data_IF_440756472976
#
_entry.id   IF_440756472976
#
_cell.length_a   1.000
_cell.length_b   1.000
_cell.length_c   1.000
_cell.angle_alpha   90.00
_cell.angle_beta   90.00
_cell.angle_gamma   90.00
#
_symmetry.space_group_name_H-M   'P 1'
#
loop_
_entity.id
_entity.type
_entity.pdbx_description
1 polymer ?
#
# COMPACT_ATOMS: atom_id res chain seq x y z
N UNK A 1 5.28 -5.21 6.84
CA UNK A 1 5.86 -4.60 5.58
C UNK A 1 4.31 -4.20 4.69
N UNK A 2 3.77 -5.48 4.46
CA UNK A 2 2.75 -5.10 3.63
C UNK A 2 1.45 -4.37 4.22
N UNK A 3 1.10 -4.57 4.91
CA UNK A 3 -0.19 -4.62 6.33
C UNK A 3 0.20 -2.38 6.30
N UNK A 4 1.81 -1.96 6.38
CA UNK A 4 2.38 -0.91 6.49
C UNK A 4 1.95 -0.27 5.51
N UNK A 5 2.68 -0.68 3.84
CA UNK A 5 2.64 0.08 3.02
C UNK A 5 0.51 0.34 2.52
N UNK A 6 0.25 -0.78 2.93
CA UNK A 6 -1.11 -0.46 2.52
C UNK A 6 -1.77 0.63 3.48
N UNK A 7 -1.71 0.44 4.69
CA UNK A 7 -2.18 1.51 5.19
C UNK A 7 -1.71 3.28 5.48
N UNK A 8 -0.10 3.10 4.90
CA UNK A 8 0.10 4.77 4.48
C UNK A 8 -0.18 4.96 3.39
N UNK A 9 -0.53 4.24 2.56
CA UNK A 9 -1.16 4.24 0.86
C UNK A 9 -2.61 5.01 1.60
N UNK A 10 -3.23 4.31 2.23
CA UNK A 10 -4.32 4.73 2.54
C UNK A 10 -4.71 6.06 3.49
N UNK A 11 -3.75 6.36 4.14
CA UNK A 11 -4.04 7.25 5.24
C UNK A 11 -3.38 8.59 4.96
N UNK A 12 -2.16 8.48 4.31
CA UNK A 12 -1.61 9.63 3.76
C UNK A 12 -1.70 9.78 2.24
N UNK A 13 -2.05 8.83 1.28
CA UNK A 13 -2.27 8.95 0.21
C UNK A 13 -0.69 9.05 -0.85
N UNK A 14 0.01 8.30 -0.65
CA UNK A 14 1.52 8.71 -0.79
C UNK A 14 1.67 7.63 -1.90
N UNK A 15 2.57 8.12 -3.02
CA UNK A 15 2.43 7.64 -3.95
C UNK A 15 3.09 6.10 -4.08
N UNK A 16 3.14 5.11 -4.72
CA UNK A 16 3.69 3.77 -4.63
C UNK A 16 5.09 3.77 -5.00
N UNK A 17 5.56 4.63 -5.31
CA UNK A 17 6.62 5.09 -5.84
C UNK A 17 7.92 5.74 -4.68
N UNK A 18 6.94 6.55 -3.36
CA UNK A 18 7.57 6.77 -2.67
C UNK A 18 7.58 5.76 -1.49
N UNK A 19 6.45 4.91 -1.85
CA UNK A 19 6.54 3.94 -0.76
C UNK A 19 7.49 2.32 -1.24
N UNK A 20 7.85 2.46 -2.27
CA UNK A 20 9.13 2.06 -2.92
C UNK A 20 10.28 2.14 -2.20
N UNK A 21 10.66 3.64 -2.27
CA UNK A 21 11.74 3.78 -1.51
C UNK A 21 11.88 3.72 -0.42
N UNK A 22 10.73 3.73 0.56
CA UNK A 22 10.71 3.64 1.92
C UNK A 22 10.96 2.18 2.24
N UNK A 23 10.10 1.56 1.48
CA UNK A 23 10.49 -0.13 1.53
C UNK A 23 12.19 -0.54 1.48
N UNK A 24 12.41 0.14 0.64
CA UNK A 24 14.00 -0.22 0.22
C UNK A 24 15.33 0.47 1.57
N UNK A 25 14.71 1.93 1.46
CA UNK A 25 15.67 2.38 2.96
C UNK A 25 15.52 1.37 4.22
N UNK A 26 14.60 0.79 3.94
CA UNK A 26 14.11 -0.51 5.10
C UNK A 26 14.71 -1.96 5.14
N UNK A 27 16.24 -1.82 3.96
CA UNK A 27 16.33 -2.97 3.23
C UNK A 27 15.73 -4.01 2.91
N UNK A 28 13.97 -3.70 2.68
CA UNK A 28 13.51 -4.35 1.71
C UNK A 28 13.03 -3.79 0.13
N UNK A 29 13.95 -4.70 -0.77
CA UNK A 29 13.69 -3.96 -2.11
C UNK A 29 12.29 -4.69 -2.72
N UNK A 30 11.51 -3.81 -2.36
CA UNK A 30 10.17 -4.42 -3.39
C UNK A 30 9.78 -3.25 -4.52
N UNK A 31 9.22 -3.85 -5.62
CA UNK A 31 9.42 -3.66 -6.82
C UNK A 31 7.88 -2.67 -6.48
N UNK A 32 7.44 -1.04 -7.36
CA UNK A 32 5.96 -1.02 -6.86
C UNK A 32 4.98 -1.37 -7.48
N UNK A 33 5.64 -2.94 -8.42
CA UNK A 33 4.26 -3.61 -8.95
C UNK A 33 3.86 -4.39 -8.05
N UNK A 34 5.02 -4.87 -7.20
CA UNK A 34 4.44 -5.88 -6.00
C UNK A 34 3.62 -4.92 -4.88
N UNK A 35 3.87 -3.49 -4.46
CA UNK A 35 3.04 -3.15 -3.65
C UNK A 35 1.56 -2.42 -4.62
N UNK A 36 1.42 -2.04 -5.35
CA UNK A 36 0.32 -3.15 -6.52
C UNK A 36 -0.62 -3.46 -6.31
N UNK A 37 0.28 -4.81 -6.32
CA UNK A 37 -0.62 -6.28 -6.48
C UNK A 37 -0.93 -6.60 -5.03
N UNK A 38 -0.07 -5.97 -3.85
CA UNK A 38 -0.65 -6.02 -2.65
C UNK A 38 -1.85 -5.36 -2.34
N UNK A 39 -1.94 -4.10 -2.93
CA UNK A 39 -2.82 -3.03 -2.33
C UNK A 39 -3.89 -3.26 -3.40
N UNK A 40 -4.33 -3.93 -4.55
CA UNK A 40 -5.62 -4.93 -4.92
C UNK A 40 -5.54 -5.82 -4.17
N UNK A 41 -5.04 -6.69 -3.53
CA UNK A 41 -5.37 -7.90 -3.26
C UNK A 41 -6.35 -8.01 -1.45
N UNK A 42 -5.79 -6.62 -0.93
CA UNK A 42 -5.91 -5.98 0.29
C UNK A 42 -6.60 -5.16 0.86
N UNK A 43 -7.10 -4.32 -0.49
CA UNK A 43 -7.73 -3.57 -0.89
C UNK A 43 -9.43 -3.84 -0.77
N UNK A 44 -9.88 -5.06 -1.37
CA UNK A 44 -11.29 -5.27 -0.67
C UNK A 44 -11.28 -5.99 0.75
N UNK A 45 -10.25 -6.58 1.64
CA UNK A 45 -10.08 -7.34 2.68
C UNK A 45 -10.64 -6.01 3.61
N UNK A 46 -9.24 -4.63 3.43
CA UNK A 46 -10.06 -3.59 4.16
C UNK A 46 -10.91 -2.54 3.80
N UNK A 47 -11.31 -3.15 2.46
CA UNK A 47 -12.67 -1.75 2.85
C UNK A 47 -13.76 -2.82 3.59
N UNK A 48 -14.18 -3.73 3.14
CA UNK A 48 -14.65 -4.58 4.64
C UNK A 48 -14.98 -4.45 5.72
N UNK A 49 -13.39 -3.81 6.35
CA UNK A 49 -13.60 -3.18 7.53
C UNK A 49 -13.27 -1.60 7.75
N UNK A 50 -13.18 -1.01 6.61
CA UNK A 50 -13.18 0.63 6.37
C UNK A 50 -13.31 1.22 5.33
N UNK A 51 -14.80 1.79 5.16
CA UNK A 51 -15.70 2.16 4.57
C UNK A 51 -15.04 3.43 3.88
N UNK A 52 -13.95 3.34 3.40
CA UNK A 52 -13.11 4.53 3.27
C UNK A 52 -11.89 4.32 2.19
N UNK A 53 -11.98 2.95 1.27
CA UNK A 53 -11.72 2.81 0.07
C UNK A 53 -12.13 3.07 -0.98
N UNK A 54 -13.32 3.51 -0.94
CA UNK A 54 -14.43 4.18 -2.58
C UNK A 54 -14.17 5.26 -2.77
N UNK A 55 -12.56 5.32 -3.29
CA UNK A 55 -12.19 6.02 -4.72
C UNK A 55 -11.28 5.59 -5.40
N UNK A 56 -11.52 5.03 -6.30
CA UNK A 56 -11.21 4.70 -8.19
C UNK A 56 -12.52 4.94 -8.75
#
# INVERSE_FOLDING_TARGET
MILWAVRWYCRYGVSYRDLEEMMTERGVPVDHTTIYRWVQKYAPELDKQTRWCQQV
#
